data_IF_645330031135
#
_entry.id   IF_645330031135
#
_cell.length_a   1.000
_cell.length_b   1.000
_cell.length_c   1.000
_cell.angle_alpha   90.00
_cell.angle_beta   90.00
_cell.angle_gamma   90.00
#
_symmetry.space_group_name_H-M   'P 1'
#
loop_
_entity.id
_entity.type
_entity.pdbx_description
1 polymer ?
#
# COMPACT_ATOMS: atom_id res chain seq x y z
N UNK A 1 58.56 -12.21 31.90
CA UNK A 1 57.29 -12.33 32.42
C UNK A 1 56.12 -11.99 31.66
N UNK A 2 55.50 -12.31 30.61
CA UNK A 2 53.56 -12.25 30.72
C UNK A 2 53.31 -10.13 30.29
N UNK A 3 53.76 -10.43 28.67
CA UNK A 3 53.52 -9.18 27.49
C UNK A 3 52.22 -8.98 26.57
N UNK A 4 52.41 -10.79 27.12
CA UNK A 4 51.14 -11.48 25.74
C UNK A 4 49.70 -11.72 26.25
N UNK A 5 49.00 -10.62 26.55
CA UNK A 5 47.43 -11.08 26.81
C UNK A 5 46.60 -9.65 27.11
N UNK A 6 47.17 -9.22 25.76
CA UNK A 6 46.46 -7.31 25.60
C UNK A 6 45.72 -7.38 24.38
N UNK A 7 46.32 -8.43 23.43
CA UNK A 7 45.39 -8.37 21.99
C UNK A 7 44.91 -9.62 21.14
N UNK A 8 43.57 -10.21 22.21
CA UNK A 8 42.67 -10.98 22.20
C UNK A 8 41.20 -10.57 22.05
N UNK A 9 41.20 -9.42 22.43
CA UNK A 9 39.63 -8.90 22.43
C UNK A 9 39.01 -7.67 21.66
N UNK A 10 38.81 -7.58 20.33
CA UNK A 10 38.62 -6.65 19.54
C UNK A 10 38.71 -7.10 17.93
N UNK A 11 37.77 -8.83 17.98
CA UNK A 11 37.02 -8.84 16.93
C UNK A 11 36.33 -10.58 17.33
N UNK A 12 34.62 -9.69 17.96
CA UNK A 12 33.35 -10.83 17.71
C UNK A 12 32.49 -9.51 16.70
N UNK A 13 32.88 -10.01 15.48
CA UNK A 13 31.44 -9.69 14.53
C UNK A 13 30.12 -10.42 15.03
N UNK A 14 29.49 -8.96 15.73
CA UNK A 14 28.06 -9.04 15.76
C UNK A 14 27.57 -9.43 14.95
N UNK A 15 26.88 -10.51 14.64
CA UNK A 15 25.94 -10.85 14.04
C UNK A 15 24.31 -10.32 13.86
N UNK A 16 23.90 -9.38 13.15
CA UNK A 16 22.97 -8.52 13.46
C UNK A 16 22.24 -9.29 12.13
N UNK A 17 21.77 -10.81 12.60
CA UNK A 17 20.40 -11.38 11.92
C UNK A 17 19.59 -10.60 11.82
N UNK A 18 19.03 -9.48 11.04
CA UNK A 18 17.75 -8.83 10.19
C UNK A 18 17.00 -9.47 10.03
N UNK A 19 16.26 -10.82 10.51
CA UNK A 19 14.97 -10.97 9.98
C UNK A 19 13.82 -10.73 10.50
N UNK A 20 13.15 -10.35 9.42
CA UNK A 20 11.54 -10.40 10.21
C UNK A 20 10.55 -11.25 9.92
N UNK A 21 10.18 -11.56 11.25
CA UNK A 21 9.30 -12.53 11.49
C UNK A 21 7.82 -12.75 11.23
N UNK A 22 7.31 -13.34 10.71
CA UNK A 22 5.47 -12.92 10.69
C UNK A 22 5.12 -14.03 11.70
N UNK A 23 4.02 -13.40 12.22
CA UNK A 23 3.09 -14.18 12.89
C UNK A 23 1.83 -14.07 12.42
N UNK A 24 1.04 -15.02 13.23
CA UNK A 24 -0.75 -14.31 14.06
C UNK A 24 -1.16 -14.46 15.13
N UNK A 25 -1.49 -13.62 15.12
CA UNK A 25 -2.46 -13.72 16.43
C UNK A 25 -3.65 -14.15 16.38
N UNK A 26 -4.40 -14.54 17.97
CA UNK A 26 -5.55 -15.09 17.87
C UNK A 26 -6.85 -15.13 17.78
N UNK A 27 -6.82 -13.54 16.71
CA UNK A 27 -8.15 -12.55 15.99
C UNK A 27 -7.56 -13.18 14.63
N UNK A 28 -6.47 -13.85 14.43
CA UNK A 28 -6.37 -14.17 12.67
C UNK A 28 -5.25 -12.80 11.73
N UNK A 29 -4.99 -11.93 12.67
CA UNK A 29 -4.19 -10.80 12.44
C UNK A 29 -2.85 -10.95 11.90
N UNK A 30 -2.68 -10.50 10.99
CA UNK A 30 -0.45 -11.26 10.56
C UNK A 30 0.07 -9.38 11.28
N UNK A 31 1.22 -10.17 11.89
CA UNK A 31 2.02 -8.99 12.47
C UNK A 31 3.63 -9.55 11.87
N UNK A 32 3.98 -8.60 11.38
CA UNK A 32 6.10 -8.63 11.20
C UNK A 32 6.95 -7.87 12.64
N UNK A 33 7.76 -8.21 13.05
CA UNK A 33 8.76 -7.80 13.49
C UNK A 33 10.08 -8.40 13.77
N UNK A 34 11.12 -7.87 14.08
CA UNK A 34 12.26 -7.23 13.79
C UNK A 34 12.95 -8.60 15.52
N UNK A 35 11.81 -8.46 16.29
CA UNK A 35 12.39 -9.37 17.45
C UNK A 35 11.33 -10.34 17.99
N UNK A 36 11.76 -12.15 17.92
CA UNK A 36 10.66 -12.97 17.45
C UNK A 36 9.65 -12.81 19.11
N UNK A 37 8.24 -12.90 19.21
CA UNK A 37 7.63 -12.71 20.56
C UNK A 37 7.82 -14.25 21.11
N UNK A 38 8.16 -13.88 22.74
CA UNK A 38 8.87 -15.45 23.68
C UNK A 38 7.06 -15.86 23.65
N UNK A 39 7.06 -17.42 23.20
CA UNK A 39 5.93 -18.49 23.65
C UNK A 39 5.28 -18.44 22.05
N UNK A 40 5.26 -18.17 20.97
CA UNK A 40 5.06 -18.67 19.71
C UNK A 40 5.66 -19.41 18.41
N UNK A 41 5.09 -20.06 17.73
CA UNK A 41 6.23 -21.14 16.95
C UNK A 41 6.51 -20.20 15.64
N UNK A 42 7.58 -19.61 15.32
CA UNK A 42 7.75 -18.80 14.40
C UNK A 42 8.24 -19.28 12.97
N UNK A 43 8.06 -18.90 11.60
CA UNK A 43 8.85 -19.41 10.79
C UNK A 43 9.05 -18.28 10.32
N UNK A 44 11.09 -18.94 9.42
CA UNK A 44 11.71 -17.59 8.98
C UNK A 44 11.31 -17.50 7.48
N UNK A 45 10.89 -16.46 7.03
CA UNK A 45 10.90 -16.01 5.32
C UNK A 45 11.77 -15.85 4.82
N UNK A 46 12.62 -16.50 3.83
CA UNK A 46 13.62 -16.45 3.28
C UNK A 46 13.01 -15.69 2.07
N UNK A 47 14.02 -14.25 1.77
CA UNK A 47 13.20 -13.62 0.32
C UNK A 47 14.42 -13.83 -0.75
N UNK A 48 13.88 -14.74 -1.29
CA UNK A 48 14.42 -15.45 -2.84
C UNK A 48 13.60 -14.66 -4.20
N UNK A 49 15.19 -13.51 -4.11
CA UNK A 49 14.34 -12.70 -5.80
C UNK A 49 14.30 -14.00 -6.84
N UNK A 50 12.89 -13.60 -7.55
CA UNK A 50 12.82 -14.32 -8.54
C UNK A 50 13.60 -13.51 -10.01
N UNK A 51 14.72 -14.75 -10.28
CA UNK A 51 15.56 -14.91 -11.34
C UNK A 51 14.44 -14.30 -12.56
N UNK A 52 15.20 -13.96 -13.36
CA UNK A 52 14.45 -13.14 -14.33
C UNK A 52 14.46 -14.83 -15.41
N UNK A 53 13.03 -14.53 -15.97
CA UNK A 53 12.21 -15.46 -16.87
C UNK A 53 12.55 -15.14 -18.23
N UNK A 54 13.51 -15.83 -19.27
CA UNK A 54 13.25 -15.48 -20.57
C UNK A 54 12.18 -15.70 -21.55
N UNK A 55 11.32 -15.22 -21.72
CA UNK A 55 10.30 -14.97 -22.32
C UNK A 55 10.49 -15.16 -23.96
N UNK A 56 11.05 -16.20 -24.58
CA UNK A 56 11.38 -16.60 -26.16
C UNK A 56 10.03 -15.58 -26.90
N UNK A 57 10.60 -15.31 -28.19
CA UNK A 57 9.75 -14.42 -28.94
C UNK A 57 8.40 -15.02 -29.80
N UNK A 58 7.58 -13.99 -29.21
CA UNK A 58 6.25 -14.01 -30.20
C UNK A 58 5.84 -12.55 -30.75
N UNK A 59 6.70 -12.74 -32.20
CA UNK A 59 6.06 -10.96 -33.00
C UNK A 59 4.28 -10.90 -32.83
N UNK A 60 3.81 -9.74 -32.27
CA UNK A 60 2.88 -9.16 -32.82
C UNK A 60 2.68 -8.15 -32.28
N UNK A 61 2.59 -7.17 -32.85
CA UNK A 61 2.90 -5.54 -32.99
C UNK A 61 1.94 -5.04 -32.72
N UNK A 62 0.84 -4.81 -31.69
CA UNK A 62 -0.12 -3.96 -31.83
C UNK A 62 -0.06 -3.22 -30.16
N UNK A 63 0.15 -2.06 -29.81
CA UNK A 63 -0.20 -1.35 -28.80
C UNK A 63 0.64 -1.53 -27.36
N UNK A 64 1.91 -1.27 -27.44
CA UNK A 64 2.89 -1.66 -25.96
C UNK A 64 2.92 0.28 -25.54
N UNK A 65 1.85 0.62 -25.40
CA UNK A 65 1.74 2.03 -24.69
C UNK A 65 1.52 0.98 -22.98
N UNK A 66 2.60 2.16 -22.06
CA UNK A 66 1.99 1.61 -20.79
C UNK A 66 0.89 1.54 -20.40
N UNK A 67 -0.04 2.56 -20.68
CA UNK A 67 -1.67 2.23 -20.82
C UNK A 67 -2.34 1.21 -21.22
N UNK A 68 -1.90 0.20 -21.96
CA UNK A 68 -2.49 -0.84 -22.80
C UNK A 68 -1.77 -2.17 -21.72
N UNK A 69 -0.82 -2.15 -21.20
CA UNK A 69 -0.52 -2.97 -20.05
C UNK A 69 -1.64 -2.13 -18.62
N UNK A 70 -1.63 -1.60 -18.94
CA UNK A 70 -2.35 -0.77 -17.35
C UNK A 70 -4.06 -1.14 -18.00
N UNK A 71 -4.61 -1.86 -19.03
CA UNK A 71 -5.81 -1.70 -19.42
C UNK A 71 -5.97 -3.48 -19.44
N UNK A 72 -5.07 -4.08 -20.20
CA UNK A 72 -4.89 -5.52 -20.13
C UNK A 72 -4.85 -6.03 -18.19
N UNK A 73 -4.27 -4.88 -17.46
CA UNK A 73 -4.27 -5.58 -16.03
C UNK A 73 -5.39 -5.12 -15.41
N UNK A 74 -6.44 -4.07 -15.54
CA UNK A 74 -7.61 -3.45 -15.24
C UNK A 74 -8.48 -4.63 -15.73
N UNK A 75 -8.73 -5.12 -17.01
CA UNK A 75 -9.71 -5.93 -17.49
C UNK A 75 -9.42 -7.24 -16.86
N UNK A 76 -8.05 -7.82 -16.23
CA UNK A 76 -8.09 -8.71 -15.60
C UNK A 76 -8.71 -8.80 -13.76
N UNK A 77 -8.38 -7.61 -13.61
CA UNK A 77 -8.99 -7.24 -12.61
C UNK A 77 -10.05 -6.66 -12.14
N UNK A 78 -10.89 -6.69 -13.23
CA UNK A 78 -12.51 -6.32 -12.82
C UNK A 78 -12.86 -7.34 -12.93
N UNK A 79 -12.39 -8.82 -13.41
CA UNK A 79 -13.10 -9.85 -12.45
C UNK A 79 -12.71 -10.64 -11.83
N UNK A 80 -11.96 -9.67 -10.93
CA UNK A 80 -11.24 -10.16 -9.47
C UNK A 80 -11.48 -8.54 -8.58
N UNK A 81 -11.97 -7.43 -8.35
CA UNK A 81 -11.84 -6.58 -8.00
C UNK A 81 -12.87 -6.28 -6.81
N UNK A 82 -12.18 -6.95 -5.42
CA UNK A 82 -12.98 -6.99 -4.36
C UNK A 82 -12.99 -5.53 -4.37
N UNK A 83 -14.31 -5.08 -4.61
CA UNK A 83 -15.25 -3.43 -4.45
C UNK A 83 -15.24 -3.28 -3.15
N UNK A 84 -15.47 -3.99 -1.92
CA UNK A 84 -16.03 -4.02 -1.04
C UNK A 84 -15.04 -3.58 -0.35
N UNK A 85 -13.76 -4.15 -0.22
CA UNK A 85 -12.35 -3.50 0.18
C UNK A 85 -11.79 -2.05 -0.50
N UNK A 86 -11.76 -2.01 -1.59
CA UNK A 86 -11.58 -0.75 -2.34
C UNK A 86 -12.62 0.59 -2.19
N UNK A 87 -13.65 0.22 -1.67
CA UNK A 87 -14.55 1.21 -1.44
C UNK A 87 -14.24 1.39 -0.34
N UNK A 88 -14.10 0.55 1.12
CA UNK A 88 -13.77 0.46 2.37
C UNK A 88 -12.25 1.55 2.26
N UNK A 89 -11.72 1.40 1.84
CA UNK A 89 -10.25 1.89 1.99
C UNK A 89 -9.92 3.37 1.77
N UNK A 90 -10.83 3.60 0.12
CA UNK A 90 -11.46 4.82 -0.43
C UNK A 90 -12.22 5.69 0.69
N UNK A 91 -12.95 5.40 1.22
CA UNK A 91 -13.84 6.13 2.04
C UNK A 91 -13.18 6.26 3.26
N UNK A 92 -12.09 5.46 3.84
CA UNK A 92 -11.66 5.78 5.08
C UNK A 92 -10.37 6.68 4.44
N UNK A 93 -9.93 6.69 3.66
CA UNK A 93 -8.77 7.82 3.25
C UNK A 93 -9.54 9.35 3.14
N UNK A 94 -10.69 9.44 2.42
CA UNK A 94 -11.15 10.55 2.51
C UNK A 94 -11.86 11.01 4.50
N UNK A 95 -12.39 10.05 4.85
CA UNK A 95 -12.58 10.46 6.31
C UNK A 95 -11.28 10.96 7.36
N UNK A 96 -9.91 10.19 7.24
CA UNK A 96 -8.79 11.18 7.23
C UNK A 96 -8.18 12.40 6.91
N UNK A 97 -9.21 12.42 5.32
CA UNK A 97 -8.52 14.13 4.71
C UNK A 97 -9.76 15.22 5.45
N UNK A 98 -11.01 14.48 5.72
CA UNK A 98 -12.16 15.22 6.57
C UNK A 98 -11.38 16.02 7.51
N UNK A 99 -11.05 14.62 8.46
CA UNK A 99 -10.09 14.79 9.82
C UNK A 99 -9.42 15.90 9.84
N UNK A 100 -8.05 15.59 9.44
CA UNK A 100 -7.08 16.74 8.70
C UNK A 100 -7.42 18.22 8.42
N UNK A 101 -8.66 18.35 7.58
CA UNK A 101 -8.96 19.50 7.47
C UNK A 101 -9.80 20.26 8.65
N UNK A 102 -10.10 19.46 9.72
CA UNK A 102 -11.22 19.69 10.88
C UNK A 102 -9.98 20.21 12.10
N UNK A 103 -8.94 19.13 12.19
CA UNK A 103 -7.75 19.52 13.03
C UNK A 103 -7.29 20.83 12.49
N UNK A 104 -6.52 21.21 11.41
CA UNK A 104 -6.01 22.21 10.71
C UNK A 104 -6.68 23.69 10.98
N UNK A 105 -8.43 23.62 10.74
CA UNK A 105 -9.18 24.70 11.00
C UNK A 105 -8.80 24.76 12.69
N UNK A 106 -9.51 23.82 13.99
CA UNK A 106 -9.28 24.09 15.50
C UNK A 106 -7.90 24.69 15.44
N UNK A 107 -7.04 24.11 15.17
CA UNK A 107 -5.71 24.49 15.47
C UNK A 107 -4.89 25.97 14.68
N UNK A 108 -6.22 26.32 14.17
CA UNK A 108 -5.81 27.93 13.25
C UNK A 108 -4.62 27.96 12.33
N UNK A 109 -4.20 26.61 11.90
CA UNK A 109 -3.60 26.87 10.60
C UNK A 109 -4.32 26.62 9.20
N UNK A 110 -6.07 26.93 9.26
CA UNK A 110 -6.63 27.44 7.88
C UNK A 110 -7.80 28.28 8.27
N UNK A 111 -8.77 29.45 7.57
CA UNK A 111 -9.57 29.83 7.57
C UNK A 111 -10.63 29.16 7.59
N UNK A 112 -11.83 29.47 8.44
CA UNK A 112 -13.15 28.89 8.56
C UNK A 112 -13.63 28.77 6.71
N UNK A 113 -13.31 29.75 6.10
CA UNK A 113 -14.16 29.52 4.44
C UNK A 113 -13.30 28.34 3.83
N UNK A 114 -12.28 28.35 3.80
CA UNK A 114 -11.07 27.27 3.52
C UNK A 114 -11.79 26.40 3.79
N UNK A 115 -11.68 25.57 4.83
CA UNK A 115 -12.36 24.37 5.88
C UNK A 115 -13.99 23.73 5.32
N UNK A 116 -14.51 24.83 5.30
CA UNK A 116 -15.67 24.53 4.37
C UNK A 116 -15.78 24.12 3.35
N UNK A 117 -15.19 24.68 2.60
CA UNK A 117 -15.20 24.46 0.88
C UNK A 117 -14.64 23.28 0.83
N UNK A 118 -13.51 22.98 1.30
CA UNK A 118 -12.60 21.82 1.34
C UNK A 118 -13.47 20.82 1.53
N UNK A 119 -14.11 20.59 3.30
CA UNK A 119 -14.44 19.59 3.38
C UNK A 119 -16.16 19.28 2.72
N UNK A 120 -16.73 20.14 2.48
CA UNK A 120 -17.79 19.88 1.36
C UNK A 120 -17.42 19.12 0.20
N UNK A 121 -16.31 19.40 -0.86
CA UNK A 121 -15.30 19.02 -1.92
C UNK A 121 -15.45 17.21 -1.35
N UNK A 122 -14.40 16.78 -0.14
CA UNK A 122 -14.43 15.88 0.46
C UNK A 122 -15.68 15.21 0.58
N UNK A 123 -16.59 15.84 0.91
CA UNK A 123 -17.80 15.40 1.43
C UNK A 123 -18.49 15.15 0.21
N UNK A 124 -18.57 15.34 -0.36
CA UNK A 124 -19.40 15.35 -2.24
C UNK A 124 -18.71 13.92 -3.08
N UNK A 125 -17.00 13.72 -3.12
CA UNK A 125 -16.01 12.89 -3.26
C UNK A 125 -16.37 11.73 -2.46
N UNK A 126 -16.56 11.26 -0.89
CA UNK A 126 -16.88 10.21 -0.89
C UNK A 126 -18.24 10.18 -1.69
N UNK A 127 -18.91 10.33 -1.45
CA UNK A 127 -20.43 9.77 -2.30
C UNK A 127 -19.82 9.23 -3.48
N UNK A 128 -18.94 9.63 -4.06
CA UNK A 128 -18.85 9.08 -5.63
C UNK A 128 -18.14 7.88 -5.17
N UNK A 129 -17.76 7.15 -4.01
CA UNK A 129 -16.92 6.13 -4.06
C UNK A 129 -17.36 5.02 -3.35
N UNK A 130 -18.57 4.40 -4.37
CA UNK A 130 -19.50 3.59 -4.14
C UNK A 130 -19.20 1.95 -4.15
N UNK A 131 -20.03 1.02 -4.18
CA UNK A 131 -19.75 -0.30 -5.08
C UNK A 131 -20.66 -0.69 -6.11
N UNK A 132 -21.41 0.29 -6.44
CA UNK A 132 -21.68 0.55 -7.72
C UNK A 132 -20.84 0.98 -8.87
N UNK A 133 -20.13 2.71 -8.23
CA UNK A 133 -19.37 2.60 -8.79
C UNK A 133 -18.06 2.20 -9.28
N UNK A 134 -17.86 1.15 -8.00
CA UNK A 134 -16.17 0.34 -8.60
C UNK A 134 -17.04 -0.62 -9.54
N UNK A 135 -18.20 -1.57 -9.38
CA UNK A 135 -18.22 -2.49 -10.62
C UNK A 135 -18.44 -1.89 -11.95
N UNK A 136 -18.91 -0.66 -12.20
CA UNK A 136 -18.81 -0.32 -13.43
C UNK A 136 -17.58 0.68 -13.67
N UNK A 137 -16.96 0.69 -13.00
CA UNK A 137 -15.78 1.71 -13.44
C UNK A 137 -15.47 1.09 -14.59
N UNK A 138 -14.56 2.40 -15.26
CA UNK A 138 -13.69 1.08 -16.08
C UNK A 138 -12.49 3.10 -16.60
N UNK A 139 -11.41 2.87 -17.17
CA UNK A 139 -10.10 3.29 -17.40
C UNK A 139 -9.69 3.98 -15.83
N UNK A 140 -9.58 5.02 -16.00
CA UNK A 140 -8.56 5.40 -14.08
C UNK A 140 -9.80 5.45 -13.37
N UNK A 141 -10.98 5.40 -13.48
CA UNK A 141 -11.66 5.22 -12.14
C UNK A 141 -11.29 3.24 -11.74
N UNK A 142 -11.54 2.54 -12.96
CA UNK A 142 -11.25 1.14 -12.24
C UNK A 142 -9.33 1.38 -12.16
N UNK A 143 -8.75 1.98 -12.93
CA UNK A 143 -7.32 2.26 -12.06
C UNK A 143 -6.88 2.46 -10.63
N UNK A 144 -7.91 3.60 -10.10
CA UNK A 144 -8.47 4.34 -9.09
C UNK A 144 -8.40 2.48 -8.17
N UNK A 145 -9.48 2.11 -8.21
CA UNK A 145 -10.12 0.97 -7.31
C UNK A 145 -9.75 -0.33 -7.02
N UNK A 146 -8.70 -0.65 -8.39
CA UNK A 146 -7.47 -1.79 -8.58
C UNK A 146 -6.47 -1.42 -7.52
N UNK A 147 -6.35 -0.20 -7.53
CA UNK A 147 -4.83 0.34 -5.80
C UNK A 147 -5.66 0.22 -4.92
N UNK A 148 -7.17 1.17 -4.89
CA UNK A 148 -7.50 1.28 -3.54
C UNK A 148 -7.53 -0.40 -2.47
N UNK A 149 -8.04 -1.28 -4.05
CA UNK A 149 -8.36 -2.84 -3.25
C UNK A 149 -6.82 -3.27 -2.69
N UNK A 150 -5.65 -2.95 -3.08
CA UNK A 150 -4.27 -3.03 -2.77
C UNK A 150 -4.30 -2.80 -1.14
N UNK A 151 -4.16 -3.38 -0.31
CA UNK A 151 -4.07 -2.70 1.34
C UNK A 151 -2.50 -1.88 1.51
N UNK A 152 -1.74 -2.66 0.10
CA UNK A 152 -0.29 -1.87 0.73
C UNK A 152 0.00 -0.75 0.21
N UNK A 153 -1.52 -0.12 -0.76
CA UNK A 153 -1.12 1.03 -1.19
C UNK A 153 -1.82 2.34 -0.77
N UNK A 154 -1.18 3.71 -0.43
CA UNK A 154 -1.85 4.59 0.46
C UNK A 154 -2.85 5.36 -0.38
N UNK A 155 -3.71 5.58 0.08
CA UNK A 155 -4.63 6.55 -0.38
C UNK A 155 -4.33 7.51 -1.19
N UNK A 156 -3.72 8.52 -0.94
CA UNK A 156 -3.09 9.51 -1.78
C UNK A 156 -2.53 9.37 -3.11
N UNK A 157 -1.68 7.96 -2.87
CA UNK A 157 -1.09 7.34 -4.57
C UNK A 157 -2.10 6.81 -4.83
N UNK A 158 -3.27 6.51 -4.53
CA UNK A 158 -4.20 5.61 -5.57
C UNK A 158 -5.18 6.68 -5.98
N UNK A 159 -5.63 7.64 -5.12
CA UNK A 159 -6.37 9.03 -5.79
C UNK A 159 -5.36 9.75 -6.84
N UNK A 160 -4.11 9.76 -7.03
CA UNK A 160 -4.01 10.75 -8.26
C UNK A 160 -3.44 9.96 -9.71
N UNK A 161 -4.46 8.46 -9.45
CA UNK A 161 -4.72 7.55 -10.89
C UNK A 161 -6.48 8.50 -11.30
N UNK A 162 -6.86 9.54 -10.43
CA UNK A 162 -7.50 10.31 -10.64
C UNK A 162 -7.64 11.76 -11.41
N UNK A 163 -6.29 12.23 -11.48
CA UNK A 163 -6.22 13.92 -11.46
C UNK A 163 -5.21 13.15 -13.51
N UNK A 164 -5.50 14.18 -14.11
CA UNK A 164 -5.01 14.53 -15.35
C UNK A 164 -3.61 15.40 -14.81
N UNK A 165 -2.73 15.26 -13.57
CA UNK A 165 -1.83 15.95 -13.48
C UNK A 165 -0.67 15.70 -13.82
#
# INVERSE_FOLDING_TARGET
>A
MNKLAVTLLLVMPMSLNAGVYKWVDASGGIHYSERPPVNVATQTVAVNNPREQSVGNRDDNFDSSPLSQVIRQLNSNQQQLNCSVAVRHANAGINYLVRMADINYRDGFTELSKYQTESRYLSNLKRSFTIRNCVTASGKHLAFYACAADSAKHFAFCISQLSDI
#
